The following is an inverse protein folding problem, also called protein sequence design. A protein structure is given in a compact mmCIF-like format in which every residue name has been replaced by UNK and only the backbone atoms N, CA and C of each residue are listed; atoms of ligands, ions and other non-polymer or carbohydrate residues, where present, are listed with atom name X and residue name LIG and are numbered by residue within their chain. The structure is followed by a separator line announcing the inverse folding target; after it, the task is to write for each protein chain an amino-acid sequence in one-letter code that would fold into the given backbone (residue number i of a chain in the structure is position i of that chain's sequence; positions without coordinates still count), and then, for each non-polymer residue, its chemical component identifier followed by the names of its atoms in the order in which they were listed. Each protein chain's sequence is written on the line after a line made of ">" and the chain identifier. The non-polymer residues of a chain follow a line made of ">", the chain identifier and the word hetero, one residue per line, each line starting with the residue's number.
data_IF_946293658157
#
_entry.id   IF_946293658157
#
_cell.length_a   1.000
_cell.length_b   1.000
_cell.length_c   1.000
_cell.angle_alpha   90.00
_cell.angle_beta   90.00
_cell.angle_gamma   90.00
#
_symmetry.space_group_name_H-M   'P 1'
#
loop_
_entity.id
_entity.type
_entity.pdbx_description
1 polymer ?
#
# COMPACT_ATOMS: atom_id res chain seq x y z
N UNK A 1 4.48 -66.09 19.68
CA UNK A 1 5.29 -65.23 18.37
C UNK A 1 3.69 -64.42 17.46
N UNK A 2 3.75 -63.18 18.39
CA UNK A 2 2.35 -62.70 17.70
C UNK A 2 3.30 -62.05 16.39
N UNK A 3 1.79 -62.29 14.96
CA UNK A 3 2.64 -62.02 13.91
C UNK A 3 1.95 -60.85 13.56
N UNK A 4 3.32 -60.13 12.80
CA UNK A 4 3.41 -58.52 13.21
C UNK A 4 2.93 -58.34 11.37
N UNK A 5 1.66 -57.72 11.16
CA UNK A 5 1.41 -57.55 9.56
C UNK A 5 1.75 -56.51 9.07
N UNK A 6 2.72 -56.20 8.87
CA UNK A 6 3.53 -55.38 7.76
C UNK A 6 2.57 -54.64 6.58
N UNK A 7 1.43 -55.45 5.98
CA UNK A 7 0.75 -54.27 5.38
C UNK A 7 0.00 -53.22 6.08
N UNK A 8 -0.68 -53.91 6.97
CA UNK A 8 -1.76 -52.90 7.68
C UNK A 8 -0.60 -51.70 8.79
N UNK A 9 0.51 -52.27 8.85
CA UNK A 9 1.34 -51.11 9.20
C UNK A 9 1.44 -50.21 8.23
N UNK A 10 2.05 -50.50 6.39
CA UNK A 10 2.30 -49.25 5.77
C UNK A 10 0.91 -48.81 5.58
N UNK A 11 -0.09 -49.52 5.20
CA UNK A 11 -1.16 -48.86 4.82
C UNK A 11 -1.69 -47.35 6.20
N UNK A 12 -1.56 -48.02 7.42
CA UNK A 12 -1.49 -46.57 8.37
C UNK A 12 -0.35 -45.57 8.43
N UNK A 13 0.88 -46.10 8.05
CA UNK A 13 1.89 -44.80 7.82
C UNK A 13 1.80 -43.71 6.35
N UNK A 14 1.06 -44.47 5.66
CA UNK A 14 0.60 -43.64 4.38
C UNK A 14 -0.35 -42.92 4.90
N UNK A 15 -1.60 -43.58 5.28
CA UNK A 15 -2.41 -41.96 5.99
C UNK A 15 -1.98 -41.61 6.45
N UNK A 16 -0.93 -41.63 7.57
CA UNK A 16 -0.44 -40.31 8.35
C UNK A 16 0.47 -39.29 7.59
N UNK A 17 1.33 -39.98 6.64
CA UNK A 17 2.07 -39.17 5.75
C UNK A 17 0.91 -38.53 4.86
N UNK A 18 -0.16 -38.98 4.26
CA UNK A 18 -0.74 -38.04 3.20
C UNK A 18 -1.51 -36.56 4.25
N UNK A 19 -1.60 -37.67 5.62
CA UNK A 19 -2.31 -36.17 6.54
C UNK A 19 -1.61 -34.89 6.70
N UNK A 20 0.07 -35.37 7.19
CA UNK A 20 0.78 -34.28 7.56
C UNK A 20 1.47 -33.95 6.27
N UNK A 21 1.58 -34.50 5.10
CA UNK A 21 1.48 -33.53 3.44
C UNK A 21 0.41 -32.52 3.48
N UNK A 22 -1.00 -32.68 3.75
CA UNK A 22 -1.86 -31.81 3.88
C UNK A 22 -1.92 -30.83 4.88
N UNK A 23 -1.33 -30.93 6.37
CA UNK A 23 -1.31 -30.04 6.99
C UNK A 23 -0.32 -29.37 6.84
N UNK A 24 0.58 -29.57 6.20
CA UNK A 24 2.03 -28.76 6.02
C UNK A 24 1.69 -28.27 4.47
N UNK A 25 0.85 -28.37 3.59
CA UNK A 25 0.36 -27.54 2.80
C UNK A 25 -0.51 -26.54 3.10
N UNK A 26 -1.61 -26.75 4.06
CA UNK A 26 -2.43 -25.99 4.95
C UNK A 26 -1.94 -24.77 5.44
N UNK A 27 -0.72 -25.05 6.37
CA UNK A 27 0.24 -23.98 6.69
C UNK A 27 0.54 -22.58 5.89
N UNK A 28 1.39 -23.67 4.66
CA UNK A 28 1.97 -22.99 3.46
C UNK A 28 0.89 -22.14 3.05
N UNK A 29 -0.63 -22.32 2.76
CA UNK A 29 -1.46 -21.37 2.35
C UNK A 29 -2.13 -20.84 3.10
N UNK A 30 -1.66 -20.78 4.40
CA UNK A 30 -2.26 -19.50 5.69
C UNK A 30 -1.07 -18.38 5.48
N UNK A 31 0.29 -18.84 5.75
CA UNK A 31 1.19 -17.76 5.56
C UNK A 31 1.21 -17.02 4.18
N UNK A 32 1.06 -17.64 3.14
CA UNK A 32 0.46 -17.16 1.96
C UNK A 32 -0.13 -16.28 1.99
N UNK A 33 -1.47 -16.45 2.65
CA UNK A 33 -2.34 -15.38 2.92
C UNK A 33 -2.63 -14.66 3.15
N UNK A 34 -2.08 -14.53 4.67
CA UNK A 34 -1.32 -13.91 5.89
C UNK A 34 -0.75 -12.86 5.14
N UNK A 35 0.38 -12.92 4.24
CA UNK A 35 1.69 -12.58 3.50
C UNK A 35 0.93 -11.67 2.26
N UNK A 36 -0.06 -11.99 2.07
CA UNK A 36 -0.65 -11.21 0.39
C UNK A 36 -1.67 -10.50 1.53
N UNK A 37 -2.32 -10.53 2.30
CA UNK A 37 -3.49 -9.71 3.31
C UNK A 37 -2.85 -8.30 3.78
N UNK A 38 -1.58 -8.53 4.01
CA UNK A 38 -0.68 -7.73 5.17
C UNK A 38 -0.11 -6.80 4.06
N UNK A 39 -0.03 -7.15 2.38
CA UNK A 39 0.37 -6.07 1.46
C UNK A 39 -0.39 -5.10 1.52
N UNK A 40 -1.42 -5.37 0.81
CA UNK A 40 -2.32 -4.20 0.63
C UNK A 40 -2.44 -3.36 1.58
N UNK A 41 -2.70 -3.36 2.78
CA UNK A 41 -2.89 -1.92 3.71
C UNK A 41 -1.08 -1.34 3.93
N UNK A 42 -0.47 -2.20 4.12
CA UNK A 42 1.03 -1.84 3.70
C UNK A 42 1.75 -1.20 2.77
N UNK A 43 0.91 -1.63 1.30
CA UNK A 43 1.18 -0.25 0.12
C UNK A 43 -0.10 0.66 0.37
N UNK A 44 -0.91 0.71 0.44
CA UNK A 44 -2.19 1.56 0.85
C UNK A 44 -1.33 3.05 1.49
N UNK A 45 -1.11 2.50 3.33
CA UNK A 45 -0.77 3.36 3.84
C UNK A 45 0.78 4.31 3.08
N UNK A 46 1.56 3.29 2.76
CA UNK A 46 3.08 3.99 2.33
C UNK A 46 2.91 4.81 0.75
N UNK A 47 1.21 4.46 -0.14
CA UNK A 47 0.88 5.48 -0.75
C UNK A 47 0.07 6.76 -0.70
N UNK A 48 -0.60 6.37 0.82
CA UNK A 48 -1.28 7.60 1.59
C UNK A 48 -0.46 8.30 1.67
N UNK A 49 0.99 8.11 2.62
CA UNK A 49 2.00 8.91 2.84
C UNK A 49 2.49 10.08 2.14
N UNK A 50 3.16 8.94 0.98
CA UNK A 50 3.88 9.92 -0.21
C UNK A 50 2.63 10.68 -0.95
N UNK A 51 0.81 10.40 -0.92
CA UNK A 51 0.20 11.09 -1.78
C UNK A 51 0.29 12.85 -1.00
N UNK A 52 0.46 12.20 0.54
CA UNK A 52 -0.09 13.42 1.52
C UNK A 52 1.20 14.71 1.65
N UNK A 53 2.69 13.90 1.30
CA UNK A 53 4.16 14.79 1.04
C UNK A 53 3.61 15.29 -0.17
N UNK A 54 3.54 14.88 -1.04
CA UNK A 54 3.36 15.81 -2.31
C UNK A 54 2.24 16.67 -2.66
N UNK A 55 0.88 16.48 -1.86
CA UNK A 55 0.07 17.25 -1.82
C UNK A 55 0.95 18.78 -0.94
N UNK A 56 1.51 18.48 0.14
CA UNK A 56 2.08 19.29 0.86
C UNK A 56 3.00 20.69 -0.36
N UNK A 57 3.69 19.75 -0.51
CA UNK A 57 4.96 20.39 -1.44
C UNK A 57 4.17 20.93 -2.76
N UNK A 58 3.04 20.56 -3.35
CA UNK A 58 2.53 21.66 -4.16
C UNK A 58 1.76 22.12 -3.99
N UNK A 59 1.22 22.46 -2.51
CA UNK A 59 0.84 23.41 -1.85
C UNK A 59 1.74 24.34 -1.57
N UNK A 60 2.90 24.18 -1.07
CA UNK A 60 3.93 25.12 -0.38
C UNK A 60 4.47 25.72 -2.31
N UNK A 61 4.46 25.10 -3.10
CA UNK A 61 5.28 25.56 -4.22
C UNK A 61 3.87 26.31 -5.01
N UNK A 62 2.57 26.32 -4.53
CA UNK A 62 1.51 27.18 -5.13
C UNK A 62 1.69 28.38 -4.75
N UNK A 63 1.94 28.34 -2.63
CA UNK A 63 1.75 29.58 -1.73
C UNK A 63 3.01 30.41 -1.99
N UNK A 64 4.14 29.52 -2.35
CA UNK A 64 5.78 30.96 -1.96
C UNK A 64 6.27 30.72 -3.31
N UNK A 65 6.51 29.52 -4.25
CA UNK A 65 7.39 30.15 -5.51
C UNK A 65 6.70 30.78 -6.45
N UNK A 66 5.48 30.28 -6.41
CA UNK A 66 5.04 30.98 -8.14
C UNK A 66 4.36 32.00 -7.86
N UNK A 67 3.94 32.40 -6.77
CA UNK A 67 3.56 33.95 -6.55
C UNK A 67 4.68 34.66 -6.49
N UNK A 68 6.23 34.15 -6.01
CA UNK A 68 7.49 34.76 -6.19
C UNK A 68 7.85 35.23 -7.38
N UNK A 69 7.75 33.97 -8.33
CA UNK A 69 8.11 33.69 -9.70
C UNK A 69 7.22 34.81 -10.48
N UNK A 70 5.74 35.11 -10.37
CA UNK A 70 4.56 36.15 -10.48
C UNK A 70 5.10 37.75 -10.39
N UNK A 71 6.06 38.44 -9.69
CA UNK A 71 6.29 39.44 -9.11
C UNK A 71 7.05 39.68 -10.10
N UNK A 72 8.09 38.51 -10.85
CA UNK A 72 9.36 38.74 -11.69
C UNK A 72 8.68 38.49 -12.79
N UNK A 73 7.77 38.16 -13.33
CA UNK A 73 7.16 38.03 -14.58
C UNK A 73 5.88 38.56 -15.17
N UNK A 74 5.59 39.34 -14.25
CA UNK A 74 3.91 40.33 -14.56
C UNK A 74 4.25 41.48 -13.71
N UNK A 75 3.65 42.83 -14.01
CA UNK A 75 3.49 43.75 -13.73
C UNK A 75 2.16 44.32 -12.81
N UNK A 76 1.63 45.02 -12.22
CA UNK A 76 0.53 46.14 -11.60
C UNK A 76 -0.73 44.86 -11.84
N UNK A 77 -1.89 45.45 -12.01
CA UNK A 77 -3.08 44.86 -11.66
C UNK A 77 -3.20 43.11 -12.03
N UNK A 78 -2.25 42.84 -12.90
CA UNK A 78 -2.14 41.33 -13.13
C UNK A 78 -1.26 40.32 -12.45
N UNK A 79 -0.11 41.00 -12.08
CA UNK A 79 0.63 40.25 -10.74
C UNK A 79 0.01 39.98 -9.21
N UNK A 80 -1.01 41.18 -9.22
CA UNK A 80 -1.97 41.30 -7.97
C UNK A 80 -2.96 40.45 -7.82
N UNK A 81 -3.99 40.17 -8.88
CA UNK A 81 -4.65 38.92 -9.49
C UNK A 81 -4.18 37.73 -9.70
N UNK A 82 -2.78 37.59 -9.88
CA UNK A 82 -2.54 35.84 -10.01
C UNK A 82 -1.87 36.11 -8.39
N UNK A 83 -1.59 36.66 -7.57
CA UNK A 83 -1.08 36.28 -5.74
C UNK A 83 -2.32 36.12 -5.18
N UNK A 84 -3.42 37.10 -5.23
CA UNK A 84 -4.87 36.81 -5.23
C UNK A 84 -5.33 35.34 -5.23
N UNK A 85 -5.26 35.23 -6.30
CA UNK A 85 -5.90 33.83 -6.54
C UNK A 85 -5.32 32.83 -6.37
N UNK A 86 -4.33 32.41 -6.27
CA UNK A 86 -3.23 31.59 -5.54
C UNK A 86 -3.11 31.23 -4.22
N UNK A 87 -3.17 32.69 -3.57
CA UNK A 87 -3.70 33.18 -2.13
C UNK A 87 -5.00 32.23 -1.82
N UNK A 88 -5.58 32.53 -2.79
CA UNK A 88 -7.35 30.99 -2.53
C UNK A 88 -7.55 30.31 -2.37
N UNK A 89 -6.39 29.22 -3.06
CA UNK A 89 -6.13 27.88 -3.39
C UNK A 89 -5.88 26.85 -2.54
N UNK A 90 -6.44 25.84 -2.49
CA UNK A 90 -6.58 25.67 -1.21
C UNK A 90 -5.79 23.91 -0.99
N UNK A 91 -4.93 23.51 -0.23
CA UNK A 91 -4.17 21.82 -0.45
C UNK A 91 -4.82 21.18 -1.34
N UNK A 92 -4.25 20.15 -2.20
CA UNK A 92 -4.70 19.21 -3.16
C UNK A 92 -4.89 18.26 -2.16
N UNK A 93 -6.30 17.74 -2.24
CA UNK A 93 -6.64 16.13 -1.72
C UNK A 93 -6.72 14.95 -2.61
N UNK A 94 -5.27 14.33 -2.30
CA UNK A 94 -5.15 13.30 -3.08
C UNK A 94 -4.83 12.21 -2.10
N UNK A 95 -5.46 11.21 -2.76
CA UNK A 95 -5.93 9.96 -2.80
C UNK A 95 -5.43 8.68 -3.15
N UNK A 96 -5.00 7.51 -2.51
CA UNK A 96 -4.52 6.53 -2.97
C UNK A 96 -5.99 5.50 -3.83
N UNK A 97 -5.04 5.16 -4.84
CA UNK A 97 -6.14 4.02 -5.67
C UNK A 97 -6.38 2.74 -5.28
N UNK A 98 -5.42 2.42 -4.37
CA UNK A 98 -5.12 1.31 -3.65
C UNK A 98 -6.97 1.20 -2.71
N UNK A 99 -7.46 0.23 -2.97
CA UNK A 99 -8.77 -0.05 -2.29
C UNK A 99 -8.19 -0.98 -1.28
N UNK A 100 -8.97 -1.43 -0.50
CA UNK A 100 -9.16 -2.24 0.69
C UNK A 100 -9.99 -2.06 1.83
#
# INVERSE_FOLDING_TARGET
>A
MTYFDINSFMDEFDVINVEANKERERKLIRELLETKSSRIPTIKNSSTKQLDELSEAMYDKTKSKIPNDIDGALEGKAAKAGQDFLGEISKPMLRSAVKG
#
